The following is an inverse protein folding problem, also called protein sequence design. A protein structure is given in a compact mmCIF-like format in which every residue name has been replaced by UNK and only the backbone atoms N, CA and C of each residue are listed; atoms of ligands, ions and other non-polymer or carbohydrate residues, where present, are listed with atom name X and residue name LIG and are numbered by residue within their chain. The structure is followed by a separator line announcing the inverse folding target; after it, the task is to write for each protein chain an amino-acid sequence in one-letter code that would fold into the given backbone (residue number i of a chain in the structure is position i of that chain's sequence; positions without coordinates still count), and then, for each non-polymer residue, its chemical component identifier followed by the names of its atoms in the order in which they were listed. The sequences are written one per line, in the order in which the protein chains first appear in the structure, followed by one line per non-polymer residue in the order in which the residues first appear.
data_IF_266229710904
#
_entry.id   IF_266229710904
#
_cell.length_a   1.000
_cell.length_b   1.000
_cell.length_c   1.000
_cell.angle_alpha   90.00
_cell.angle_beta   90.00
_cell.angle_gamma   90.00
#
_symmetry.space_group_name_H-M   'P 1'
#
loop_
_entity.id
_entity.type
_entity.pdbx_description
1 polymer ?
#
# COMPACT_ATOMS: atom_id res chain seq x y z
N UNK A 1 -0.55 8.76 9.21
CA UNK A 1 0.43 7.76 8.89
C UNK A 1 0.07 6.18 8.30
N UNK A 2 0.67 5.76 6.87
CA UNK A 2 0.21 4.73 6.21
C UNK A 2 0.52 3.07 7.04
N UNK A 3 2.20 3.15 8.12
CA UNK A 3 2.17 2.33 8.35
C UNK A 3 1.46 1.71 9.31
N UNK A 4 0.89 0.37 9.79
CA UNK A 4 -0.12 -0.87 9.91
C UNK A 4 -1.42 -0.25 9.19
N UNK A 5 -1.51 0.33 8.12
CA UNK A 5 -2.43 0.23 7.68
C UNK A 5 -3.25 -0.63 6.54
N UNK A 6 -3.63 -1.25 5.95
CA UNK A 6 -4.46 -2.12 4.93
C UNK A 6 -3.94 -1.45 3.40
N UNK A 7 -3.64 -1.40 2.30
CA UNK A 7 -3.38 -0.20 1.10
C UNK A 7 -3.53 -1.64 0.00
N UNK A 8 -3.96 -1.40 -1.20
CA UNK A 8 -4.37 -1.85 -2.28
C UNK A 8 -3.12 -1.18 -3.61
N UNK A 9 -2.73 -1.57 -4.06
CA UNK A 9 -1.74 -1.30 -5.44
C UNK A 9 -3.25 -0.42 -6.43
N UNK A 10 -2.98 1.13 -6.55
CA UNK A 10 -3.61 1.74 -7.59
C UNK A 10 -3.94 1.46 -9.43
N UNK A 11 -3.01 0.49 -9.79
CA UNK A 11 -2.40 0.69 -11.02
C UNK A 11 -1.51 1.94 -11.71
N UNK A 12 -1.28 2.71 -10.62
CA UNK A 12 -0.67 3.98 -11.45
C UNK A 12 0.99 3.09 -11.85
N UNK A 13 1.47 2.04 -11.36
CA UNK A 13 2.42 2.06 -11.53
C UNK A 13 1.95 0.35 -12.22
N UNK A 14 3.49 -0.25 -13.05
CA UNK A 14 2.69 -2.03 -13.22
C UNK A 14 2.58 -2.84 -11.96
N UNK A 15 1.55 -3.35 -11.96
CA UNK A 15 1.51 -4.55 -10.94
C UNK A 15 0.87 -5.50 -11.59
N UNK A 16 1.81 -6.69 -11.45
CA UNK A 16 1.62 -8.24 -11.41
C UNK A 16 0.77 -8.68 -11.00
N UNK A 17 -0.46 -9.49 -12.20
CA UNK A 17 -1.58 -10.10 -12.11
C UNK A 17 -1.68 -10.60 -10.25
N UNK A 18 -0.94 -11.31 -9.90
CA UNK A 18 -0.72 -11.59 -8.68
C UNK A 18 -1.35 -10.67 -7.99
N UNK A 19 -0.70 -9.49 -7.65
CA UNK A 19 -1.09 -8.27 -6.23
C UNK A 19 -2.10 -7.48 -6.91
N UNK A 20 -2.58 -7.61 -8.16
CA UNK A 20 -3.70 -7.08 -8.49
C UNK A 20 -5.04 -7.02 -7.79
N UNK A 21 -5.67 -5.96 -7.35
CA UNK A 21 -6.47 -6.17 -6.37
C UNK A 21 -6.31 -7.02 -4.88
N UNK A 22 -4.94 -6.91 -4.94
CA UNK A 22 -4.40 -8.06 -3.19
C UNK A 22 -4.09 -6.57 -1.95
N UNK A 23 -4.81 -7.07 -1.23
CA UNK A 23 -5.10 -5.95 -0.03
C UNK A 23 -3.65 -6.48 0.65
N UNK A 24 -2.79 -5.35 1.20
CA UNK A 24 -1.29 -5.35 1.64
C UNK A 24 -1.13 -4.41 3.01
N UNK A 25 -0.60 -4.84 3.44
CA UNK A 25 -0.24 -4.36 5.00
C UNK A 25 0.96 -3.08 5.13
N UNK A 26 0.67 -2.42 5.47
CA UNK A 26 2.12 -1.54 5.10
C UNK A 26 2.49 -1.63 6.49
N UNK A 27 4.48 -2.21 6.30
CA UNK A 27 5.09 -2.59 7.77
C UNK A 27 5.72 -1.34 7.95
N UNK A 28 6.40 -0.28 6.90
CA UNK A 28 7.03 0.86 7.03
C UNK A 28 6.45 2.01 7.58
N UNK A 29 6.84 3.03 7.80
CA UNK A 29 6.46 4.44 7.35
C UNK A 29 7.03 4.75 5.88
N UNK A 30 6.80 5.77 5.38
CA UNK A 30 7.12 6.56 3.85
C UNK A 30 8.98 6.76 4.40
N UNK A 31 9.02 6.47 3.02
CA UNK A 31 11.02 6.99 3.38
C UNK A 31 11.01 7.58 1.69
N UNK A 32 12.26 7.95 1.67
CA UNK A 32 12.66 8.97 0.67
C UNK A 32 13.82 7.87 -0.11
N UNK A 33 13.09 7.19 -1.36
CA UNK A 33 14.38 6.77 -2.08
C UNK A 33 14.67 7.38 -3.25
N UNK A 34 15.68 8.04 -3.51
CA UNK A 34 15.98 8.80 -4.97
C UNK A 34 15.28 9.74 -5.09
N UNK A 35 14.22 10.37 -4.48
CA UNK A 35 13.42 11.63 -4.36
C UNK A 35 11.76 10.88 -4.60
N UNK A 36 11.62 9.82 -4.25
CA UNK A 36 10.35 9.10 -4.94
C UNK A 36 9.97 8.72 -2.92
N UNK A 37 8.56 8.81 -2.50
CA UNK A 37 8.11 8.61 -1.48
C UNK A 37 7.56 7.23 -1.47
N UNK A 38 8.49 6.06 -0.99
CA UNK A 38 8.00 4.94 -0.89
C UNK A 38 7.93 4.34 0.73
N UNK A 39 6.97 2.52 0.43
CA UNK A 39 6.71 2.10 1.87
C UNK A 39 7.24 0.83 1.40
N UNK A 40 7.27 -0.04 2.51
CA UNK A 40 7.71 -1.59 2.80
C UNK A 40 6.22 -2.06 3.27
N UNK A 41 5.56 -3.10 2.03
CA UNK A 41 4.17 -3.65 2.44
C UNK A 41 4.52 -5.49 2.89
N UNK A 42 3.99 -5.86 3.73
CA UNK A 42 4.11 -7.34 4.14
C UNK A 42 3.68 -8.05 3.30
N UNK A 43 4.83 -9.32 3.63
CA UNK A 43 4.83 -10.14 1.93
C UNK A 43 5.28 -9.92 0.37
N UNK A 44 5.45 -8.54 0.29
CA UNK A 44 6.15 -8.17 -0.70
C UNK A 44 7.85 -7.75 -0.91
N UNK A 45 8.51 -8.39 -1.95
CA UNK A 45 9.78 -7.94 -2.32
C UNK A 45 10.04 -6.98 -2.22
N UNK A 46 10.55 -6.11 -1.28
CA UNK A 46 10.57 -4.63 -1.83
C UNK A 46 10.20 -3.39 -1.51
N UNK A 47 10.08 -2.01 -1.95
CA UNK A 47 9.73 -1.24 -1.88
C UNK A 47 8.25 -0.62 -2.87
N UNK A 48 7.03 0.00 -2.28
CA UNK A 48 6.36 0.35 -3.42
C UNK A 48 6.49 1.88 -3.52
N UNK A 49 6.10 2.46 -4.58
CA UNK A 49 5.67 3.94 -4.58
C UNK A 49 4.24 3.92 -3.44
N UNK A 50 4.59 5.16 -2.87
CA UNK A 50 3.33 5.86 -1.92
C UNK A 50 2.50 6.15 -2.44
N UNK A 51 2.26 7.15 -3.69
CA UNK A 51 1.63 7.21 -4.83
C UNK A 51 1.49 6.73 -4.92
N UNK A 52 1.01 4.90 -5.32
CA UNK A 52 0.39 4.57 -6.34
C UNK A 52 -0.14 2.89 -5.45
N UNK A 53 0.13 3.76 -3.97
CA UNK A 53 -1.06 2.87 -3.05
C UNK A 53 -2.41 3.68 -2.75
N UNK A 54 -3.32 2.93 -2.32
CA UNK A 54 -5.01 3.45 -1.78
C UNK A 54 -5.25 2.54 -0.52
N UNK A 55 -5.35 3.90 0.14
CA UNK A 55 -5.82 3.05 1.40
C UNK A 55 -7.41 2.22 1.71
N UNK A 56 -7.13 0.99 1.71
CA UNK A 56 -8.67 0.39 1.97
C UNK A 56 -8.77 0.76 3.65
N UNK A 57 -10.26 1.64 3.21
CA UNK A 57 -10.75 1.81 4.61
C UNK A 57 -10.89 0.25 5.57
N UNK A 58 -10.62 0.49 6.48
CA UNK A 58 -11.43 -0.69 7.82
C UNK A 58 -13.03 -0.19 7.82
N UNK A 59 -13.72 -1.29 6.88
CA UNK A 59 -14.85 -1.64 7.29
C UNK A 59 -15.35 -1.41 7.98
N UNK A 60 -15.35 -0.69 9.22
CA UNK A 60 -16.60 -0.28 10.34
C UNK A 60 -17.76 -0.85 10.30
N UNK A 61 -18.37 -2.20 9.96
CA UNK A 61 -19.69 -2.52 10.33
C UNK A 61 -20.00 -1.31 10.97
N UNK A 62 -20.94 -1.01 10.87
CA UNK A 62 -21.72 0.31 11.96
C UNK A 62 -21.19 1.65 11.95
N UNK A 63 -22.13 2.20 11.79
CA UNK A 63 -23.46 2.78 12.30
C UNK A 63 -24.54 2.71 11.16
N UNK A 64 -25.80 2.19 11.59
CA UNK A 64 -27.42 2.61 10.97
C UNK A 64 -27.81 4.14 11.22
#
# INVERSE_FOLDING_TARGET
MIKGKKVTMNDKYYVSEKNKGKVFKAVSEPYNMCGTMVVKLEGFAGCYALDGLTEVPEQTCGEY
#
